data_IF_873898481633
#
_entry.id   IF_873898481633
#
_cell.length_a   1.000
_cell.length_b   1.000
_cell.length_c   1.000
_cell.angle_alpha   90.00
_cell.angle_beta   90.00
_cell.angle_gamma   90.00
#
_symmetry.space_group_name_H-M   'P 1'
#
loop_
_entity.id
_entity.type
_entity.pdbx_description
1 polymer ?
#
# COMPACT_ATOMS: atom_id res chain seq x y z
N UNK A 1 -19.31 -36.07 -8.65
CA UNK A 1 -19.81 -35.42 -9.11
C UNK A 1 -20.28 -34.41 -8.05
N UNK A 2 -19.61 -33.16 -7.63
CA UNK A 2 -19.66 -32.63 -6.42
C UNK A 2 -20.20 -31.03 -7.13
N UNK A 3 -21.09 -30.62 -7.43
CA UNK A 3 -22.05 -29.33 -7.68
C UNK A 3 -21.93 -28.18 -6.46
N UNK A 4 -20.44 -27.63 -6.58
CA UNK A 4 -20.57 -26.32 -5.96
C UNK A 4 -21.61 -25.20 -6.00
N UNK A 5 -23.09 -25.04 -6.07
CA UNK A 5 -24.05 -24.32 -6.01
C UNK A 5 -22.95 -23.13 -4.98
N UNK A 6 -22.28 -22.31 -5.60
CA UNK A 6 -21.93 -20.84 -5.79
C UNK A 6 -23.42 -19.85 -5.65
N UNK A 7 -24.56 -19.88 -4.36
CA UNK A 7 -25.40 -18.76 -4.34
C UNK A 7 -24.45 -17.77 -4.55
N UNK A 8 -25.10 -16.56 -5.70
CA UNK A 8 -24.72 -15.41 -5.48
C UNK A 8 -25.00 -14.30 -5.06
N UNK A 9 -24.59 -14.68 -3.02
CA UNK A 9 -25.37 -13.67 -2.32
C UNK A 9 -24.19 -12.84 -2.88
N UNK A 10 -24.39 -11.28 -2.86
CA UNK A 10 -24.14 -10.10 -3.06
C UNK A 10 -23.25 -9.97 -2.75
N UNK A 11 -22.05 -9.92 -3.56
CA UNK A 11 -20.36 -10.17 -3.21
C UNK A 11 -20.59 -8.05 -3.08
N UNK A 12 -20.33 -7.23 -2.27
CA UNK A 12 -20.30 -6.20 -2.12
C UNK A 12 -18.88 -5.45 -3.18
N UNK A 13 -19.22 -4.66 -4.27
CA UNK A 13 -18.61 -4.23 -4.71
C UNK A 13 -17.22 -3.86 -4.24
N UNK A 14 -16.36 -4.75 -4.10
CA UNK A 14 -14.96 -3.93 -3.86
C UNK A 14 -14.52 -2.75 -4.35
N UNK A 15 -14.78 -2.29 -5.08
CA UNK A 15 -14.46 -0.55 -5.55
C UNK A 15 -14.69 0.25 -4.27
N UNK A 16 -16.55 0.35 -4.58
CA UNK A 16 -17.43 1.28 -3.03
C UNK A 16 -16.55 0.61 -2.32
N UNK A 17 -16.47 -0.53 -1.21
CA UNK A 17 -15.80 -0.69 -0.39
C UNK A 17 -14.15 -0.29 0.13
N UNK A 18 -13.52 0.17 -0.91
CA UNK A 18 -12.08 0.45 -1.19
C UNK A 18 -12.52 2.32 -0.47
N UNK A 19 -13.21 2.73 -1.83
CA UNK A 19 -13.85 4.57 -2.01
C UNK A 19 -14.59 4.68 -0.80
N UNK A 20 -14.71 3.52 0.03
CA UNK A 20 -15.61 4.53 1.46
C UNK A 20 -15.12 4.20 2.73
N UNK A 21 -13.51 3.64 2.47
CA UNK A 21 -12.73 3.15 3.47
C UNK A 21 -11.62 4.11 3.57
N UNK A 22 -11.76 5.32 3.10
CA UNK A 22 -10.88 6.68 3.39
C UNK A 22 -11.43 7.54 4.38
N UNK A 23 -10.29 6.91 5.96
CA UNK A 23 -10.96 7.66 7.10
C UNK A 23 -10.06 8.91 7.04
N UNK A 24 -10.94 10.07 7.32
CA UNK A 24 -10.75 11.45 7.26
C UNK A 24 -9.82 12.00 8.14
N UNK A 25 -9.11 13.41 8.15
CA UNK A 25 -8.47 13.23 9.09
C UNK A 25 -8.90 13.23 10.70
N UNK A 26 -10.18 13.51 10.94
CA UNK A 26 -11.54 14.28 11.84
C UNK A 26 -11.84 12.25 12.39
N UNK A 27 -11.65 11.20 11.53
CA UNK A 27 -11.85 10.19 12.20
C UNK A 27 -10.19 9.31 12.86
N UNK A 28 -9.48 9.95 11.86
CA UNK A 28 -8.00 9.58 12.54
C UNK A 28 -7.43 9.83 14.06
N UNK A 29 -8.20 11.33 14.13
CA UNK A 29 -8.00 11.79 16.02
C UNK A 29 -8.70 10.68 16.66
N UNK A 30 -10.21 10.10 16.63
CA UNK A 30 -10.27 9.20 17.44
C UNK A 30 -9.94 7.88 17.74
N UNK A 31 -9.23 7.03 16.80
CA UNK A 31 -8.64 6.35 16.68
C UNK A 31 -6.88 6.43 17.23
N UNK A 32 -6.84 7.34 17.01
CA UNK A 32 -5.19 7.70 17.33
C UNK A 32 -5.07 9.36 17.96
N UNK A 33 -5.16 8.84 19.21
CA UNK A 33 -5.37 10.16 20.51
C UNK A 33 -4.11 10.33 20.93
N UNK A 34 -3.37 9.72 20.70
CA UNK A 34 -1.52 9.62 21.07
C UNK A 34 -1.20 10.36 20.50
N UNK A 35 -1.48 10.82 18.62
CA UNK A 35 -0.65 11.70 17.97
C UNK A 35 -1.56 13.32 17.91
N UNK A 36 -0.58 14.33 18.16
CA UNK A 36 -1.14 15.59 17.52
C UNK A 36 -1.62 15.80 16.08
N UNK A 37 -3.05 16.81 15.90
CA UNK A 37 -3.16 17.31 14.73
C UNK A 37 -2.45 17.30 13.87
N UNK A 38 -1.44 18.73 14.40
CA UNK A 38 -0.40 19.02 13.51
C UNK A 38 0.62 17.95 13.10
N UNK A 39 0.77 16.45 13.77
CA UNK A 39 1.76 16.20 13.82
C UNK A 39 1.61 14.68 12.89
N UNK A 40 0.04 14.74 12.88
CA UNK A 40 -1.14 13.62 12.01
C UNK A 40 -0.86 14.12 10.62
N UNK A 41 -1.14 15.84 10.54
CA UNK A 41 -1.09 16.37 9.49
C UNK A 41 -0.01 16.02 8.71
N UNK A 42 1.72 16.08 9.18
CA UNK A 42 2.69 16.23 8.66
C UNK A 42 3.11 14.59 8.05
N UNK A 43 2.67 13.43 8.97
CA UNK A 43 2.54 12.16 8.79
C UNK A 43 2.35 11.85 7.42
N UNK A 44 1.13 12.52 7.53
CA UNK A 44 -0.13 12.16 6.28
C UNK A 44 -0.03 12.38 5.13
N UNK A 45 1.07 13.79 5.26
CA UNK A 45 1.29 14.45 3.94
C UNK A 45 2.87 13.93 3.14
N UNK A 46 3.33 12.42 4.28
CA UNK A 46 5.00 11.84 3.93
C UNK A 46 4.51 10.43 3.40
N UNK A 47 3.40 9.90 4.14
CA UNK A 47 3.08 8.95 3.75
C UNK A 47 1.33 8.60 4.03
N UNK A 48 0.49 9.02 3.44
CA UNK A 48 -1.06 9.50 3.69
C UNK A 48 -1.82 7.51 4.65
N UNK A 49 -2.32 7.95 5.39
CA UNK A 49 -2.94 7.15 6.25
C UNK A 49 -4.29 6.11 5.23
N UNK A 50 -4.35 5.07 4.89
CA UNK A 50 -5.60 4.53 4.65
C UNK A 50 -5.82 3.33 4.78
N UNK A 51 -7.04 2.82 5.31
CA UNK A 51 -7.77 1.80 5.79
C UNK A 51 -9.00 1.88 5.66
N UNK A 52 -9.59 0.70 5.59
CA UNK A 52 -10.76 -0.08 5.08
C UNK A 52 -12.11 0.25 6.36
N UNK A 53 -13.04 0.37 6.24
CA UNK A 53 -14.05 0.73 7.63
C UNK A 53 -13.86 -0.61 8.06
N UNK A 54 -13.89 -1.73 7.08
CA UNK A 54 -14.13 -3.07 7.83
C UNK A 54 -13.22 -3.47 8.71
N UNK A 55 -12.03 -2.75 8.27
CA UNK A 55 -10.56 -3.40 9.26
C UNK A 55 -10.59 -2.90 10.41
N UNK A 56 -11.24 -1.40 10.60
CA UNK A 56 -11.57 -0.74 12.00
C UNK A 56 -12.13 -1.27 12.25
N UNK A 57 -13.66 -1.84 12.34
CA UNK A 57 -15.20 -1.85 12.81
C UNK A 57 -14.73 -4.06 13.45
N UNK A 58 -13.50 -4.31 12.45
CA UNK A 58 -13.25 -5.60 13.15
C UNK A 58 -11.94 -5.55 14.19
N UNK A 59 -11.48 -4.62 14.59
CA UNK A 59 -10.59 -4.55 15.74
C UNK A 59 -10.67 -3.29 16.43
N UNK A 60 -10.53 -3.73 17.96
CA UNK A 60 -10.34 -2.68 18.93
C UNK A 60 -9.24 -1.30 18.26
N UNK A 61 -9.89 -0.18 18.91
CA UNK A 61 -8.90 0.97 18.45
C UNK A 61 -7.81 0.79 19.56
N UNK A 62 -6.34 1.20 19.27
CA UNK A 62 -5.35 0.86 19.62
C UNK A 62 -4.77 -0.44 20.10
N UNK A 63 -5.55 -1.53 19.60
CA UNK A 63 -5.50 -3.02 19.41
C UNK A 63 -3.59 -3.65 18.10
N UNK A 64 -3.06 -4.13 18.18
CA UNK A 64 -1.88 -4.43 17.50
C UNK A 64 -2.10 -4.54 16.28
N UNK A 65 -3.04 -5.14 15.84
CA UNK A 65 -3.35 -4.99 13.98
C UNK A 65 -3.93 -3.48 14.07
N UNK A 66 -4.59 -2.32 14.63
CA UNK A 66 -4.51 -1.26 14.13
C UNK A 66 -3.01 -0.67 14.29
N UNK A 67 -2.24 -1.05 15.05
CA UNK A 67 -1.33 -0.45 15.25
C UNK A 67 -0.48 -0.45 14.10
N UNK A 68 -0.24 -0.91 13.37
CA UNK A 68 -0.17 -1.62 11.69
C UNK A 68 0.01 -0.56 10.95
N UNK A 69 -0.92 0.45 11.02
CA UNK A 69 -1.49 1.11 9.97
C UNK A 69 -2.04 2.38 10.32
N UNK A 70 -1.69 2.40 11.62
CA UNK A 70 -2.06 4.18 12.55
C UNK A 70 -0.58 4.62 11.98
N UNK A 71 -0.78 6.08 11.50
CA UNK A 71 0.84 6.89 12.28
C UNK A 71 1.05 7.30 13.91
N UNK A 72 2.19 7.29 13.83
CA UNK A 72 2.94 7.76 15.04
C UNK A 72 3.96 9.10 14.59
N UNK A 73 3.92 9.64 15.67
CA UNK A 73 5.06 10.97 15.41
C UNK A 73 6.42 10.41 15.43
N UNK A 74 6.75 9.09 15.54
CA UNK A 74 8.38 8.79 15.65
C UNK A 74 8.17 8.90 14.16
N UNK A 75 7.42 8.89 12.81
CA UNK A 75 7.55 8.62 11.45
C UNK A 75 8.05 9.82 11.13
N UNK A 76 8.15 11.30 11.83
CA UNK A 76 8.64 12.27 11.65
C UNK A 76 10.16 12.32 11.73
N UNK A 77 10.91 10.99 12.66
CA UNK A 77 12.44 11.18 12.60
C UNK A 77 12.48 10.28 11.34
N UNK A 78 13.93 11.26 11.04
CA UNK A 78 14.48 9.86 10.24
C UNK A 78 16.23 9.29 10.69
N UNK A 79 15.96 8.58 11.47
CA UNK A 79 17.48 7.76 12.49
C UNK A 79 18.37 7.88 10.91
N UNK A 80 20.11 8.18 11.65
CA UNK A 80 21.02 8.07 11.01
C UNK A 80 20.75 6.37 10.53
N UNK A 81 21.59 5.95 9.22
CA UNK A 81 22.01 4.74 8.58
C UNK A 81 20.60 4.39 7.95
N UNK A 82 19.51 4.43 8.11
CA UNK A 82 18.01 4.03 7.26
C UNK A 82 18.25 4.82 5.99
N UNK A 83 17.62 4.18 4.89
CA UNK A 83 17.42 4.47 3.47
C UNK A 83 15.74 4.97 2.90
N UNK A 84 15.37 5.75 2.25
CA UNK A 84 14.15 5.67 1.73
C UNK A 84 13.52 4.05 1.00
N UNK A 85 14.30 3.72 0.23
CA UNK A 85 14.61 2.33 -0.22
C UNK A 85 15.54 0.87 -0.19
N UNK A 86 15.22 0.77 0.90
CA UNK A 86 15.37 -0.17 2.34
C UNK A 86 16.17 -1.74 1.15
N UNK A 87 15.14 -2.06 0.43
CA UNK A 87 15.15 -2.78 -0.28
C UNK A 87 16.11 -2.83 -1.82
N UNK A 88 16.57 -1.97 -2.37
CA UNK A 88 17.00 -1.15 -3.37
C UNK A 88 16.27 -1.88 -5.01
N UNK A 89 14.83 -1.31 -4.55
CA UNK A 89 13.80 -1.70 -5.71
C UNK A 89 13.94 -0.68 -6.41
N UNK A 90 14.37 0.51 -5.92
CA UNK A 90 14.27 1.83 -6.93
C UNK A 90 15.67 1.30 -8.58
N UNK A 91 16.91 1.31 -7.98
CA UNK A 91 18.12 1.14 -8.59
C UNK A 91 17.94 -0.63 -9.31
N UNK A 92 16.85 -1.18 -9.03
CA UNK A 92 16.49 -2.94 -9.81
C UNK A 92 15.12 -2.46 -10.61
N UNK A 93 15.00 -1.44 -10.86
CA UNK A 93 13.50 -0.91 -11.61
C UNK A 93 14.52 -0.94 -13.46
N UNK A 94 13.97 -1.55 -14.45
CA UNK A 94 14.49 -1.69 -15.10
C UNK A 94 14.03 -1.06 -16.41
N UNK A 95 12.74 -1.06 -16.09
CA UNK A 95 11.59 0.26 -16.83
C UNK A 95 10.39 0.35 -15.99
N UNK A 96 9.69 0.92 -16.19
CA UNK A 96 8.53 1.05 -15.66
C UNK A 96 7.63 0.34 -15.66
N UNK A 97 7.48 -0.12 -13.88
CA UNK A 97 6.99 -1.73 -13.03
C UNK A 97 7.15 -2.79 -13.64
N UNK A 98 8.67 -3.00 -13.99
CA UNK A 98 9.42 -3.88 -13.70
C UNK A 98 10.71 -4.15 -12.56
N UNK A 99 10.95 -4.72 -12.05
CA UNK A 99 12.00 -4.66 -10.74
C UNK A 99 13.14 -6.38 -11.52
N UNK A 100 14.02 -6.17 -11.92
CA UNK A 100 15.13 -7.09 -11.92
C UNK A 100 16.15 -7.22 -10.63
N UNK A 101 15.89 -7.89 -9.68
CA UNK A 101 16.80 -8.72 -8.82
C UNK A 101 18.00 -9.23 -8.73
N UNK A 102 17.04 -10.61 -9.77
CA UNK A 102 17.50 -11.83 -10.20
C UNK A 102 17.75 -12.01 -11.54
N UNK A 103 18.47 -13.01 -11.77
CA UNK A 103 18.82 -13.11 -13.13
C UNK A 103 17.61 -13.91 -14.06
N UNK A 104 17.00 -14.97 -13.13
CA UNK A 104 15.80 -15.63 -13.93
C UNK A 104 14.29 -15.44 -13.25
N UNK A 105 14.44 -14.50 -12.78
CA UNK A 105 12.79 -13.53 -11.96
C UNK A 105 12.83 -12.36 -11.72
N UNK A 106 11.49 -11.52 -12.36
CA UNK A 106 11.20 -10.40 -12.35
C UNK A 106 10.14 -10.20 -11.06
N UNK A 107 9.73 -9.14 -10.62
CA UNK A 107 8.38 -8.77 -10.22
C UNK A 107 7.88 -7.70 -11.79
N UNK A 108 6.26 -7.78 -11.54
CA UNK A 108 5.44 -7.01 -12.51
C UNK A 108 4.79 -6.24 -11.48
N UNK A 109 4.92 -4.99 -11.43
CA UNK A 109 3.70 -3.99 -10.74
C UNK A 109 2.65 -4.43 -11.64
N UNK A 110 1.41 -4.77 -11.00
CA UNK A 110 0.28 -4.68 -11.83
C UNK A 110 -0.45 -3.58 -11.44
N UNK A 111 -0.74 -2.97 -10.15
CA UNK A 111 -1.23 -2.08 -9.93
C UNK A 111 -0.25 -1.21 -8.65
N UNK A 112 -0.46 0.19 -8.36
CA UNK A 112 -0.38 0.93 -7.43
C UNK A 112 -0.96 0.74 -6.26
N UNK A 113 -2.33 0.00 -6.20
CA UNK A 113 -3.57 0.69 -5.47
C UNK A 113 -3.49 -0.49 -4.35
N UNK A 114 -3.26 -0.29 -3.14
CA UNK A 114 -3.32 -0.68 -1.95
C UNK A 114 -4.56 -0.67 -0.67
N UNK A 115 -4.83 -1.47 -0.41
CA UNK A 115 -6.20 -1.34 0.52
C UNK A 115 -6.12 -0.51 1.69
N UNK A 116 -4.75 -0.66 2.56
CA UNK A 116 -3.98 -0.50 3.24
C UNK A 116 -2.65 -0.15 3.33
N UNK A 117 -2.83 1.08 4.05
CA UNK A 117 -1.16 1.64 4.15
C UNK A 117 -0.69 1.02 5.66
N UNK A 118 0.41 -0.24 5.48
CA UNK A 118 1.20 -0.53 6.68
C UNK A 118 1.81 0.53 6.90
N UNK A 119 2.32 0.95 7.86
CA UNK A 119 3.22 2.18 8.19
C UNK A 119 4.99 1.27 8.10
N UNK A 120 4.84 0.34 8.36
CA UNK A 120 6.20 -0.50 7.67
C UNK A 120 6.43 -1.13 6.30
N UNK A 121 5.77 -0.35 5.41
CA UNK A 121 5.53 -1.01 4.19
C UNK A 121 7.07 -0.20 3.72
N UNK A 122 8.09 -0.80 3.01
CA UNK A 122 9.43 -1.01 2.52
C UNK A 122 9.22 -0.56 0.66
N UNK A 123 8.22 -0.61 0.77
CA UNK A 123 7.58 0.47 -0.56
C UNK A 123 6.81 1.97 -0.08
N UNK A 124 6.56 2.65 0.89
CA UNK A 124 6.09 3.37 1.03
C UNK A 124 6.99 4.54 0.36
N UNK A 125 8.34 4.87 -0.48
CA UNK A 125 8.79 5.65 -1.01
C UNK A 125 9.15 5.51 -2.47
N UNK A 126 8.24 3.98 -3.05
CA UNK A 126 8.49 3.75 -4.20
C UNK A 126 7.38 4.38 -5.04
N UNK A 127 8.13 5.39 -6.16
CA UNK A 127 7.74 6.16 -7.30
C UNK A 127 6.45 5.76 -7.97
N UNK A 128 5.42 5.10 -6.99
CA UNK A 128 4.26 4.48 -8.20
C UNK A 128 3.89 4.99 -9.18
N UNK A 129 3.42 6.68 -9.31
CA UNK A 129 2.53 7.46 -10.07
C UNK A 129 3.52 7.63 -11.21
N UNK A 130 4.90 7.84 -11.26
CA UNK A 130 5.56 7.59 -12.30
C UNK A 130 6.41 5.89 -13.29
N UNK A 131 5.69 4.74 -12.32
CA UNK A 131 6.00 3.81 -12.57
C UNK A 131 5.23 3.38 -12.92
N UNK A 132 4.07 3.79 -13.33
CA UNK A 132 2.39 3.21 -13.80
C UNK A 132 2.42 2.46 -15.43
N UNK A 133 2.40 1.06 -14.86
CA UNK A 133 2.58 -0.03 -15.89
C UNK A 133 1.32 -0.10 -16.63
N UNK A 134 0.94 1.50 -17.11
CA UNK A 134 -0.23 1.40 -18.21
C UNK A 134 -0.24 0.35 -19.62
N UNK A 135 -1.01 0.16 -20.01
CA UNK A 135 -1.44 -0.71 -21.56
C UNK A 135 0.06 -0.95 -22.40
N UNK A 136 0.42 0.31 -22.47
CA UNK A 136 1.60 0.41 -23.42
C UNK A 136 2.87 -0.21 -22.33
N UNK A 137 3.04 0.19 -21.33
CA UNK A 137 4.15 -0.70 -20.52
C UNK A 137 4.60 -2.29 -20.38
N UNK A 138 2.84 -2.64 -20.47
CA UNK A 138 3.29 -4.20 -20.18
C UNK A 138 3.77 -4.76 -21.21
N UNK A 139 3.53 -4.23 -23.03
CA UNK A 139 4.15 -5.07 -23.55
C UNK A 139 5.79 -4.86 -23.81
N UNK A 140 6.04 -4.12 -23.30
CA UNK A 140 7.88 -4.03 -23.31
C UNK A 140 8.29 -5.11 -21.97
N UNK A 141 7.27 -4.92 -20.48
CA UNK A 141 7.60 -5.96 -20.05
C UNK A 141 7.56 -7.08 -20.45
N UNK A 142 6.30 -7.87 -21.00
CA UNK A 142 6.17 -9.31 -21.71
C UNK A 142 7.05 -9.48 -22.87
N UNK A 143 7.31 -8.57 -23.76
CA UNK A 143 8.48 -8.99 -24.11
C UNK A 143 10.23 -9.31 -23.65
N UNK A 144 10.17 -8.02 -22.58
CA UNK A 144 11.72 -8.79 -22.01
C UNK A 144 11.08 -10.05 -21.06
N UNK A 145 10.44 -10.57 -20.59
CA UNK A 145 9.86 -11.70 -19.84
C UNK A 145 10.25 -12.79 -20.82
N UNK A 146 9.41 -12.87 -22.11
CA UNK A 146 9.66 -13.89 -23.02
C UNK A 146 11.04 -14.21 -23.48
N UNK A 147 12.09 -13.41 -23.08
CA UNK A 147 13.31 -13.24 -23.39
C UNK A 147 14.19 -13.72 -22.14
N UNK A 148 13.92 -13.80 -21.02
CA UNK A 148 14.70 -14.80 -19.88
C UNK A 148 14.40 -16.31 -19.56
#
# INVERSE_FOLDING_TARGET
>A
MITCMLKSEHTPDWKKVFASGYLGAGDLNQICPEISQQELAKVNSIFPVQLTQSLVDSHPAGGEVLRQYLPTAQELTNPPGYANDPVGDQDATLFNGVIKKYDHRVLLITTHTCPVHCRYCFRKDYPYPHDNPNTHHYKNALAYICLL
#
